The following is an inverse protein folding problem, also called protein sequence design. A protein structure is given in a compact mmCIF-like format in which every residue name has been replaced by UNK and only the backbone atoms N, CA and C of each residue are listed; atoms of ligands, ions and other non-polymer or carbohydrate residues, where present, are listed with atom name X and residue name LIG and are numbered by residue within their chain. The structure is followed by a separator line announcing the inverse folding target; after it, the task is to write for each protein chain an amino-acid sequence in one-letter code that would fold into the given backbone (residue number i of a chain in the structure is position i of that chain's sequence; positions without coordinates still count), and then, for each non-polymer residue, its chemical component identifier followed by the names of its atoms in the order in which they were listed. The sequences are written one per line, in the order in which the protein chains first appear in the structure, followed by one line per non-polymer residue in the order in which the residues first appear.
data_IF_627083227275
#
_entry.id   IF_627083227275
#
_cell.length_a   1.000
_cell.length_b   1.000
_cell.length_c   1.000
_cell.angle_alpha   90.00
_cell.angle_beta   90.00
_cell.angle_gamma   90.00
#
_symmetry.space_group_name_H-M   'P 1'
#
loop_
_entity.id
_entity.type
_entity.pdbx_description
1 polymer ?
#
# COMPACT_ATOMS: atom_id res chain seq x y z
N UNK A 1 -12.39 24.00 6.24
CA UNK A 1 -13.21 22.53 6.16
C UNK A 1 -13.57 22.63 5.06
N UNK A 2 -12.77 21.16 4.33
CA UNK A 2 -13.18 20.78 2.86
C UNK A 2 -14.05 20.07 2.87
N UNK A 3 -15.53 20.18 1.38
CA UNK A 3 -16.49 19.47 1.37
C UNK A 3 -16.25 19.30 -0.20
N UNK A 4 -16.59 18.14 -0.31
CA UNK A 4 -16.92 17.57 -2.00
C UNK A 4 -18.42 16.75 -2.17
N UNK A 5 -18.86 17.34 -3.47
CA UNK A 5 -20.15 16.62 -3.64
C UNK A 5 -19.75 15.99 -4.86
N UNK A 6 -19.79 14.68 -5.37
CA UNK A 6 -19.91 13.81 -6.70
C UNK A 6 -21.76 14.21 -6.81
N UNK A 7 -21.91 14.36 -7.61
CA UNK A 7 -23.56 14.39 -8.53
C UNK A 7 -23.51 13.49 -9.80
N UNK A 8 -24.89 12.37 -9.39
CA UNK A 8 -24.99 11.89 -10.84
C UNK A 8 -24.47 10.78 -11.76
N UNK A 9 -23.16 10.27 -10.66
CA UNK A 9 -22.43 9.30 -10.66
C UNK A 9 -23.28 7.54 -11.16
N UNK A 10 -22.51 6.68 -12.08
CA UNK A 10 -23.08 5.44 -11.15
C UNK A 10 -22.09 5.16 -10.16
N UNK A 11 -22.25 4.92 -8.36
CA UNK A 11 -21.89 4.51 -7.29
C UNK A 11 -21.68 2.93 -7.68
N UNK A 12 -20.58 2.32 -7.07
CA UNK A 12 -20.29 1.21 -7.40
C UNK A 12 -19.15 1.02 -6.20
N UNK A 13 -20.01 0.26 -4.87
CA UNK A 13 -19.46 0.23 -3.62
C UNK A 13 -20.04 -1.51 -3.83
N UNK A 14 -18.93 -2.12 -3.62
CA UNK A 14 -19.17 -4.14 -3.68
C UNK A 14 -19.53 -4.24 -2.10
N UNK A 15 -18.69 -3.19 -0.92
CA UNK A 15 -18.93 -3.82 0.21
C UNK A 15 -20.02 -3.21 0.59
N UNK A 16 -21.01 -2.23 -0.01
CA UNK A 16 -22.22 -2.14 0.98
C UNK A 16 -23.18 -2.43 -0.15
N UNK A 17 -22.73 -3.52 -0.97
CA UNK A 17 -24.19 -4.12 -2.17
C UNK A 17 -24.48 -2.66 -3.05
N UNK A 18 -24.20 -2.06 -3.52
CA UNK A 18 -24.53 -0.42 -4.12
C UNK A 18 -24.21 -0.68 -5.37
N UNK A 19 -24.93 -0.53 -6.43
CA UNK A 19 -24.55 -0.37 -7.90
C UNK A 19 -26.11 0.21 -8.31
N UNK A 20 -25.54 1.83 -8.55
CA UNK A 20 -26.59 2.20 -9.07
C UNK A 20 -26.43 4.26 -9.27
N UNK A 21 -27.05 4.58 -9.47
CA UNK A 21 -26.99 6.29 -9.87
C UNK A 21 -26.92 6.94 -8.58
N UNK A 22 -26.36 7.59 -8.01
CA UNK A 22 -26.22 8.57 -6.72
C UNK A 22 -25.28 9.59 -6.71
N UNK A 23 -25.51 10.77 -5.90
CA UNK A 23 -24.96 11.24 -5.24
C UNK A 23 -23.51 10.74 -4.01
N UNK A 24 -22.86 11.04 -4.19
CA UNK A 24 -21.67 10.83 -2.86
C UNK A 24 -21.20 12.28 -2.43
N UNK A 25 -21.38 12.13 -1.13
CA UNK A 25 -21.30 13.29 0.00
C UNK A 25 -19.88 13.13 0.81
N UNK A 26 -18.92 14.38 0.84
CA UNK A 26 -17.21 14.12 1.43
C UNK A 26 -17.16 15.81 2.38
N UNK A 27 -17.02 15.13 3.63
CA UNK A 27 -16.98 16.46 4.27
C UNK A 27 -16.01 15.71 5.16
N UNK A 28 -14.46 16.61 5.98
CA UNK A 28 -13.62 16.48 6.26
C UNK A 28 -12.70 15.22 5.74
N UNK A 29 -12.72 14.80 4.78
CA UNK A 29 -11.96 13.74 4.43
C UNK A 29 -12.91 12.64 4.42
N UNK A 30 -14.47 12.42 4.84
CA UNK A 30 -14.92 11.66 5.40
C UNK A 30 -16.51 11.75 4.67
N UNK A 31 -16.71 10.38 4.38
CA UNK A 31 -18.34 10.35 3.83
C UNK A 31 -18.68 10.37 4.68
N UNK A 32 -19.96 11.04 4.22
CA UNK A 32 -21.49 11.76 5.38
C UNK A 32 -22.98 11.37 4.34
N UNK A 33 -23.87 11.38 5.63
CA UNK A 33 -24.97 10.27 4.05
C UNK A 33 -25.41 11.72 3.49
N UNK A 34 -25.97 12.44 3.63
CA UNK A 34 -26.37 13.70 3.18
C UNK A 34 -25.81 14.98 3.02
N UNK A 35 -26.15 15.90 2.15
CA UNK A 35 -25.97 16.89 2.09
C UNK A 35 -26.18 18.12 3.25
N UNK A 36 -26.83 17.88 4.13
CA UNK A 36 -27.33 18.36 5.28
C UNK A 36 -26.01 18.23 6.90
N UNK A 37 -25.59 17.13 5.98
CA UNK A 37 -24.56 16.72 6.92
C UNK A 37 -22.88 17.88 6.85
N UNK A 38 -22.78 18.50 5.85
CA UNK A 38 -22.08 18.84 5.37
C UNK A 38 -21.96 20.49 5.99
N UNK A 39 -20.98 21.05 7.14
CA UNK A 39 -21.05 22.12 7.91
C UNK A 39 -20.18 23.41 7.03
N UNK A 40 -19.74 23.08 5.72
CA UNK A 40 -18.85 24.29 5.27
C UNK A 40 -19.81 25.06 4.27
N UNK A 41 -19.65 26.08 4.77
CA UNK A 41 -20.42 27.28 3.80
C UNK A 41 -20.26 26.67 2.05
N UNK A 42 -21.71 27.36 1.82
CA UNK A 42 -21.64 27.14 0.19
C UNK A 42 -20.70 26.86 -0.84
N UNK A 43 -19.64 28.26 -0.57
CA UNK A 43 -18.33 28.51 -1.05
C UNK A 43 -17.30 27.77 -1.08
N UNK A 44 -17.19 27.05 -0.11
CA UNK A 44 -16.14 25.78 -0.03
C UNK A 44 -16.65 24.69 -0.18
N UNK A 45 -17.70 24.13 -0.98
CA UNK A 45 -18.13 22.83 -0.96
C UNK A 45 -17.52 22.80 -2.84
N UNK A 46 -16.44 22.21 -3.28
CA UNK A 46 -16.68 21.71 -4.31
C UNK A 46 -17.69 20.53 -5.26
N UNK A 47 -17.87 21.10 -6.08
CA UNK A 47 -19.41 19.81 -6.67
C UNK A 47 -18.52 19.14 -8.03
N UNK A 48 -18.84 18.12 -8.45
CA UNK A 48 -18.54 17.33 -9.40
C UNK A 48 -19.17 16.71 -10.18
N UNK A 49 -19.73 16.82 -11.64
CA UNK A 49 -20.64 16.26 -12.48
C UNK A 49 -19.61 15.24 -12.58
N UNK A 50 -20.65 13.91 -12.18
CA UNK A 50 -20.12 12.60 -12.92
C UNK A 50 -21.45 11.74 -13.61
N UNK A 51 -21.88 12.91 -14.40
CA UNK A 51 -22.59 12.21 -15.05
C UNK A 51 -22.30 11.32 -16.00
N UNK A 52 -22.84 10.16 -16.10
CA UNK A 52 -22.00 9.21 -17.22
C UNK A 52 -20.79 8.10 -16.56
N UNK A 53 -20.05 8.98 -15.60
CA UNK A 53 -19.48 8.71 -15.11
C UNK A 53 -19.50 7.39 -14.02
N UNK A 54 -18.49 6.31 -13.52
CA UNK A 54 -18.54 5.85 -12.35
C UNK A 54 -17.75 6.55 -11.57
N UNK A 55 -18.11 5.88 -10.29
CA UNK A 55 -17.94 6.68 -8.94
C UNK A 55 -17.49 5.04 -8.21
N UNK A 56 -16.56 4.67 -7.61
CA UNK A 56 -16.13 3.78 -7.04
C UNK A 56 -14.92 3.99 -5.99
N UNK A 57 -14.31 3.11 -4.86
CA UNK A 57 -13.46 3.19 -4.07
C UNK A 57 -12.29 3.19 -5.07
N UNK A 58 -10.99 4.10 -4.69
CA UNK A 58 -9.88 4.02 -5.48
C UNK A 58 -9.27 2.56 -5.36
N UNK A 59 -8.65 2.40 -6.16
CA UNK A 59 -7.52 1.14 -6.77
C UNK A 59 -6.20 1.03 -5.83
N UNK A 60 -6.38 -0.11 -5.24
CA UNK A 60 -5.42 -0.57 -3.90
C UNK A 60 -4.05 -1.65 -4.84
N UNK A 61 -2.80 -0.92 -5.00
CA UNK A 61 -1.86 -1.86 -5.49
C UNK A 61 -1.00 -2.24 -4.09
N UNK A 62 -1.39 -3.60 -4.46
CA UNK A 62 -0.37 -4.23 -3.01
C UNK A 62 1.31 -4.76 -3.16
N UNK A 63 2.11 -4.49 -4.35
CA UNK A 63 3.25 -4.81 -4.69
C UNK A 63 3.54 -3.76 -5.68
N UNK A 64 3.88 -2.50 -4.88
CA UNK A 64 4.67 -1.62 -5.54
C UNK A 64 6.39 -1.49 -5.45
N UNK A 65 7.28 -1.12 -5.91
CA UNK A 65 8.87 -0.73 -5.86
C UNK A 65 8.92 0.82 -6.12
N UNK A 66 9.12 1.59 -4.54
CA UNK A 66 9.37 2.51 -4.67
C UNK A 66 11.04 3.38 -4.71
N UNK A 67 11.74 2.05 -4.50
CA UNK A 67 13.28 1.97 -4.35
C UNK A 67 13.64 3.15 -3.15
N UNK A 68 13.12 3.88 -2.77
CA UNK A 68 13.35 5.06 -2.00
C UNK A 68 13.30 4.64 -0.33
N UNK A 69 14.50 4.71 0.59
CA UNK A 69 15.51 5.16 0.84
C UNK A 69 16.62 4.44 -0.79
N UNK A 70 17.61 5.08 -1.25
CA UNK A 70 18.75 4.35 -1.20
C UNK A 70 19.21 4.01 -2.60
N UNK A 71 17.86 3.58 -3.49
CA UNK A 71 17.85 3.61 -4.93
C UNK A 71 17.10 4.85 -5.59
N UNK A 72 16.90 5.82 -5.00
CA UNK A 72 16.47 7.17 -5.63
C UNK A 72 16.67 7.39 -7.24
N UNK A 73 18.06 6.56 -8.36
CA UNK A 73 17.26 6.72 -9.34
C UNK A 73 16.97 5.75 -9.66
N UNK A 74 16.54 4.78 -9.77
CA UNK A 74 15.19 4.20 -10.42
C UNK A 74 13.84 4.63 -10.13
N UNK A 75 13.45 4.77 -8.95
CA UNK A 75 12.46 5.44 -8.30
C UNK A 75 12.25 6.44 -7.20
N UNK A 76 11.33 6.80 -6.86
CA UNK A 76 10.95 7.70 -5.45
C UNK A 76 9.80 6.93 -5.49
N UNK A 77 9.32 7.65 -3.96
CA UNK A 77 8.26 7.42 -3.22
C UNK A 77 7.43 8.93 -3.49
N UNK A 78 7.72 9.74 -4.06
CA UNK A 78 7.37 10.89 -4.91
C UNK A 78 6.28 10.67 -6.20
N UNK A 79 7.44 9.91 -7.41
CA UNK A 79 7.18 9.73 -8.45
C UNK A 79 6.21 8.69 -8.84
N UNK A 80 6.40 7.36 -7.96
CA UNK A 80 5.35 5.81 -8.04
C UNK A 80 4.12 6.61 -7.35
N UNK A 81 4.44 7.35 -6.29
CA UNK A 81 2.85 7.80 -5.72
C UNK A 81 2.34 8.76 -6.61
N UNK A 82 2.77 9.48 -7.10
CA UNK A 82 2.29 10.15 -8.42
C UNK A 82 1.65 9.56 -9.87
N UNK A 83 2.33 8.45 -9.73
CA UNK A 83 2.08 7.34 -10.89
C UNK A 83 0.85 6.73 -10.57
N UNK A 84 0.74 6.12 -9.11
CA UNK A 84 0.04 5.87 -8.75
C UNK A 84 -1.18 6.28 -8.79
N UNK A 85 -1.32 7.28 -8.38
CA UNK A 85 -2.61 8.84 -8.91
C UNK A 85 -3.25 8.84 -9.58
N UNK A 86 -2.37 9.26 -10.77
CA UNK A 86 -2.50 8.89 -12.07
C UNK A 86 -3.27 7.87 -12.91
N UNK A 87 -3.22 7.00 -12.48
CA UNK A 87 -4.01 5.08 -12.68
C UNK A 87 -4.95 4.69 -11.77
N UNK A 88 -5.35 5.93 -10.95
CA UNK A 88 -6.24 5.67 -10.23
C UNK A 88 -6.27 5.02 -8.87
N UNK A 89 -4.82 4.47 -8.38
CA UNK A 89 -5.30 4.17 -7.16
C UNK A 89 -4.80 5.30 -6.26
N UNK A 90 -5.33 4.62 -4.89
CA UNK A 90 -5.14 5.49 -3.84
C UNK A 90 -4.56 5.06 -2.43
N UNK A 91 -4.03 3.84 -2.58
CA UNK A 91 -3.75 3.32 -1.61
C UNK A 91 -2.50 2.05 -3.03
N UNK A 92 -1.41 2.22 -1.85
CA UNK A 92 -0.49 1.86 -2.60
C UNK A 92 0.53 1.20 -1.57
N UNK A 93 1.18 -0.50 -1.88
CA UNK A 93 2.14 -1.41 -0.48
C UNK A 93 3.59 -1.50 -0.86
N UNK A 94 4.18 -0.49 -0.90
CA UNK A 94 5.69 -0.51 -1.06
C UNK A 94 6.66 -1.55 -0.52
N UNK A 95 6.77 -2.58 -1.65
CA UNK A 95 8.34 -3.93 -1.07
C UNK A 95 9.37 -3.23 -0.32
N UNK A 96 10.15 -4.35 0.47
CA UNK A 96 11.30 -3.79 1.35
C UNK A 96 12.56 -3.86 0.73
N UNK A 97 12.71 -3.49 -0.67
CA UNK A 97 14.08 -3.37 -1.59
C UNK A 97 14.53 -2.45 -1.36
N UNK A 98 15.44 -1.56 -0.41
CA UNK A 98 15.26 -0.10 -0.18
C UNK A 98 17.15 -0.75 0.15
N UNK A 99 18.00 0.72 0.64
CA UNK A 99 19.17 0.30 1.34
C UNK A 99 18.94 1.78 2.16
N UNK A 100 18.81 1.71 3.57
CA UNK A 100 18.97 0.57 4.23
C UNK A 100 17.86 -0.29 3.58
N UNK A 101 17.65 -1.55 4.06
CA UNK A 101 16.67 -2.71 4.32
C UNK A 101 15.50 -2.37 5.35
N UNK A 102 14.43 -2.27 5.54
CA UNK A 102 13.53 -1.91 6.72
C UNK A 102 13.26 -3.11 7.57
N UNK A 103 14.59 -3.55 7.84
CA UNK A 103 14.55 -4.66 8.71
C UNK A 103 14.84 -4.06 10.52
N UNK A 104 14.38 -2.22 10.52
CA UNK A 104 14.06 -1.84 11.76
C UNK A 104 13.48 -0.68 11.78
N UNK A 105 12.77 -0.35 13.08
CA UNK A 105 11.27 0.67 13.01
C UNK A 105 12.37 1.71 12.77
N UNK A 106 13.23 2.37 12.39
CA UNK A 106 13.83 3.77 12.06
C UNK A 106 13.63 3.77 10.96
N UNK A 107 14.16 2.69 9.65
CA UNK A 107 13.65 2.76 8.34
C UNK A 107 12.10 2.69 7.72
N UNK A 108 11.02 2.35 8.66
CA UNK A 108 10.06 2.18 8.46
C UNK A 108 9.43 3.71 8.83
N UNK A 109 9.58 4.31 9.59
CA UNK A 109 9.74 5.80 10.31
C UNK A 109 9.29 6.77 8.95
N UNK A 110 10.68 6.55 9.19
CA UNK A 110 11.81 7.26 7.48
C UNK A 110 10.62 7.23 6.30
N UNK A 111 10.57 5.87 5.67
CA UNK A 111 9.34 5.98 4.58
C UNK A 111 7.97 6.34 4.86
N UNK A 112 7.37 6.54 6.30
CA UNK A 112 6.17 6.73 6.33
C UNK A 112 6.32 8.44 6.36
N UNK A 113 7.29 9.27 6.94
CA UNK A 113 7.59 10.41 6.91
C UNK A 113 7.48 10.95 5.57
N UNK A 114 8.70 10.40 4.90
CA UNK A 114 8.84 10.64 3.64
C UNK A 114 7.40 10.94 2.50
N UNK A 115 6.42 9.40 2.92
CA UNK A 115 5.53 9.28 2.13
C UNK A 115 4.41 10.21 2.63
N UNK A 116 4.40 10.77 4.32
CA UNK A 116 3.25 11.77 4.36
C UNK A 116 3.70 13.11 3.48
N UNK A 117 4.97 13.55 3.41
CA UNK A 117 5.41 15.14 3.35
C UNK A 117 5.23 14.78 1.39
N UNK A 118 5.31 13.82 0.71
CA UNK A 118 5.71 14.36 -0.79
C UNK A 118 4.26 13.30 -1.68
N UNK A 119 3.52 12.67 -0.98
CA UNK A 119 2.46 11.36 -1.38
C UNK A 119 1.37 12.37 -1.55
N UNK A 120 0.16 12.17 -2.55
CA UNK A 120 -1.23 12.18 -2.23
C UNK A 120 -1.63 11.16 -1.88
N UNK A 121 -1.48 9.73 -2.80
CA UNK A 121 -1.91 8.37 -1.96
C UNK A 121 -1.66 7.75 -0.46
N UNK A 122 -2.10 6.70 -0.31
CA UNK A 122 -1.63 6.10 1.00
C UNK A 122 -0.45 5.13 0.84
N UNK A 123 0.62 5.36 0.79
CA UNK A 123 2.09 4.63 0.90
C UNK A 123 2.01 3.70 2.25
N UNK A 124 2.07 2.76 2.22
CA UNK A 124 2.28 1.50 3.37
C UNK A 124 3.48 0.51 3.00
N UNK A 125 4.33 0.65 3.95
CA UNK A 125 5.29 -0.08 3.66
C UNK A 125 5.05 -1.40 4.20
N UNK A 126 6.08 -2.64 3.77
CA UNK A 126 6.09 -4.06 4.31
C UNK A 126 7.27 -3.61 5.23
N UNK A 127 7.40 -4.48 5.90
CA UNK A 127 8.91 -4.99 6.38
C UNK A 127 9.30 -6.42 5.70
N UNK A 128 10.74 -6.59 6.36
CA UNK A 128 11.31 -7.87 5.67
C UNK A 128 10.72 -8.62 6.60
N UNK A 129 10.83 -10.44 6.20
CA UNK A 129 10.79 -11.75 6.93
C UNK A 129 12.19 -11.68 7.66
N UNK A 130 13.15 -11.50 6.58
CA UNK A 130 14.99 -11.85 7.34
C UNK A 130 15.51 -10.83 7.28
N UNK A 131 16.88 -11.04 8.35
CA UNK A 131 17.52 -9.43 8.23
C UNK A 131 17.97 -9.33 7.23
N UNK A 132 18.09 -8.37 6.74
CA UNK A 132 19.12 -7.75 5.25
C UNK A 132 18.63 -8.34 3.81
N UNK A 133 17.56 -8.86 4.04
CA UNK A 133 16.91 -10.00 3.20
C UNK A 133 17.57 -11.23 2.88
N UNK A 134 18.58 -11.32 3.82
CA UNK A 134 19.30 -12.13 3.54
C UNK A 134 19.08 -14.12 3.72
N UNK A 135 17.61 -13.70 4.38
CA UNK A 135 17.16 -15.44 4.50
C UNK A 135 17.77 -16.47 6.25
N UNK A 136 18.30 -15.87 6.26
CA UNK A 136 19.14 -16.70 7.84
C UNK A 136 18.53 -16.46 9.04
N UNK A 137 18.27 -15.12 9.25
CA UNK A 137 17.77 -15.01 10.85
C UNK A 137 16.93 -14.18 10.93
N UNK A 138 15.41 -14.29 11.45
CA UNK A 138 14.54 -13.75 11.76
C UNK A 138 14.56 -12.11 11.94
N UNK A 139 13.96 -11.42 11.03
CA UNK A 139 13.74 -9.94 11.34
C UNK A 139 12.94 -9.60 12.53
N UNK A 140 13.02 -8.21 13.37
CA UNK A 140 12.46 -7.88 14.37
C UNK A 140 10.94 -7.35 14.20
N UNK A 141 10.06 -8.76 13.69
CA UNK A 141 8.97 -8.48 13.28
C UNK A 141 7.90 -7.81 13.79
N UNK A 142 7.51 -8.33 15.14
CA UNK A 142 6.90 -7.20 16.14
C UNK A 142 7.55 -5.94 16.01
N UNK A 143 8.62 -5.36 15.97
CA UNK A 143 9.00 -4.12 16.44
C UNK A 143 8.43 -3.50 15.08
N UNK A 144 8.79 -3.95 13.56
CA UNK A 144 8.09 -3.89 12.71
C UNK A 144 6.73 -3.60 12.24
N UNK A 145 5.84 -4.72 13.15
CA UNK A 145 4.48 -4.15 12.87
C UNK A 145 4.06 -3.10 13.89
N UNK A 146 4.63 -2.84 15.10
CA UNK A 146 4.57 -1.63 15.98
C UNK A 146 5.19 -0.34 14.87
N UNK A 147 6.14 -0.21 14.34
CA UNK A 147 6.19 0.51 13.23
C UNK A 147 5.66 0.93 12.65
N UNK A 148 4.64 0.34 11.90
CA UNK A 148 3.21 0.52 11.45
C UNK A 148 3.53 -0.32 9.74
N UNK A 149 4.54 -1.35 10.07
CA UNK A 149 4.09 -2.33 8.45
C UNK A 149 2.90 -3.05 8.58
N UNK A 150 2.55 -3.10 7.01
CA UNK A 150 1.27 -3.68 6.93
C UNK A 150 1.06 -5.19 6.43
N UNK A 151 2.32 -5.35 5.91
CA UNK A 151 2.95 -7.05 5.78
C UNK A 151 4.39 -7.40 6.13
N UNK A 152 4.85 -8.69 5.48
CA UNK A 152 6.44 -8.79 5.95
C UNK A 152 6.59 -9.62 4.41
N UNK A 153 7.85 -9.42 3.95
CA UNK A 153 8.25 -10.46 2.45
C UNK A 153 9.50 -9.95 2.32
N UNK A 154 10.42 -11.01 2.03
CA UNK A 154 11.62 -10.68 1.49
C UNK A 154 11.68 -10.46 -0.24
N UNK A 155 11.29 -9.33 -0.53
CA UNK A 155 10.46 -9.42 -2.24
C UNK A 155 11.33 -9.53 -3.04
N UNK A 156 12.01 -10.08 -3.91
CA UNK A 156 13.19 -10.33 -4.78
C UNK A 156 14.12 -11.55 -4.36
N UNK A 157 13.61 -12.14 -3.23
CA UNK A 157 14.48 -13.29 -2.08
C UNK A 157 13.59 -13.94 -1.99
N UNK A 158 13.22 -15.48 -2.09
CA UNK A 158 12.53 -16.65 -1.57
C UNK A 158 13.68 -16.88 -0.56
N UNK A 159 12.51 -17.22 1.16
CA UNK A 159 13.13 -17.71 2.34
C UNK A 159 13.53 -19.76 1.80
N UNK A 160 14.52 -20.21 1.38
CA UNK A 160 14.71 -21.25 0.99
C UNK A 160 15.25 -21.96 2.16
N UNK A 161 14.65 -21.47 3.94
CA UNK A 161 15.06 -22.32 5.01
C UNK A 161 13.57 -22.53 5.11
N UNK A 162 12.97 -23.97 5.34
CA UNK A 162 11.97 -23.92 5.15
C UNK A 162 11.38 -24.13 6.96
N UNK A 163 12.49 -23.64 7.81
CA UNK A 163 12.31 -23.99 9.58
C UNK A 163 11.79 -22.01 9.43
N UNK A 164 13.01 -21.46 8.81
CA UNK A 164 12.94 -19.87 9.27
C UNK A 164 11.66 -19.70 8.68
N UNK A 165 11.27 -19.57 7.82
CA UNK A 165 9.56 -19.58 6.45
C UNK A 165 8.45 -19.87 7.70
N UNK A 166 8.73 -21.37 8.51
CA UNK A 166 7.44 -21.52 9.40
C UNK A 166 7.76 -20.37 10.38
N UNK A 167 9.23 -20.32 11.12
CA UNK A 167 8.86 -19.55 12.11
C UNK A 167 8.17 -18.26 12.48
N UNK A 168 8.31 -17.77 10.86
CA UNK A 168 8.12 -16.17 9.81
C UNK A 168 6.85 -16.00 10.17
N UNK A 169 6.11 -17.12 9.56
CA UNK A 169 4.58 -17.25 9.66
C UNK A 169 3.71 -17.77 11.00
N UNK A 170 4.18 -18.12 11.91
CA UNK A 170 4.12 -18.24 13.12
C UNK A 170 4.22 -17.24 14.26
N UNK A 171 4.82 -16.05 13.96
CA UNK A 171 5.14 -15.27 14.75
C UNK A 171 4.06 -13.89 13.84
N UNK A 172 4.53 -13.97 12.11
CA UNK A 172 3.54 -13.34 11.78
C UNK A 172 1.82 -13.13 12.20
N UNK A 173 1.37 -14.40 12.05
CA UNK A 173 0.24 -14.40 12.71
C UNK A 173 0.12 -14.02 14.20
N UNK A 174 1.24 -14.31 15.35
CA UNK A 174 1.13 -13.71 16.28
C UNK A 174 0.02 -12.11 16.41
N UNK A 175 1.66 -11.22 15.53
CA UNK A 175 1.18 -9.94 15.59
C UNK A 175 0.28 -9.42 14.69
N UNK A 176 -0.61 -10.55 13.65
CA UNK A 176 -2.05 -9.82 13.08
C UNK A 176 -1.49 -9.52 11.63
N UNK A 177 -0.05 -9.50 11.44
CA UNK A 177 0.23 -8.84 9.38
C UNK A 177 0.46 -10.41 8.61
N UNK A 178 0.17 -9.83 7.63
CA UNK A 178 0.45 -10.92 6.53
C UNK A 178 1.75 -11.57 6.12
N UNK A 179 2.11 -12.46 5.71
CA UNK A 179 3.62 -12.91 4.76
C UNK A 179 3.20 -12.48 3.09
N UNK A 180 3.76 -11.90 2.57
CA UNK A 180 3.43 -11.71 1.17
C UNK A 180 5.04 -12.97 0.88
N UNK A 181 5.00 -13.95 -0.10
CA UNK A 181 6.07 -14.23 -0.71
C UNK A 181 6.24 -14.61 -1.85
N UNK A 182 7.92 -14.46 -2.26
CA UNK A 182 8.71 -14.47 -3.36
C UNK A 182 8.53 -15.74 -3.97
N UNK A 183 7.90 -16.46 -4.55
CA UNK A 183 7.58 -18.12 -4.75
C UNK A 183 8.81 -18.39 -5.88
N UNK A 184 9.95 -18.46 -5.18
CA UNK A 184 10.92 -18.76 -6.26
C UNK A 184 12.22 -19.61 -5.41
N UNK A 185 12.38 -21.21 -5.98
CA UNK A 185 13.21 -22.45 -5.12
C UNK A 185 13.98 -22.34 -6.04
N UNK A 186 15.08 -21.60 -5.72
CA UNK A 186 16.63 -21.62 -6.16
C UNK A 186 17.20 -22.45 -6.99
N UNK A 187 16.97 -23.97 -6.45
CA UNK A 187 17.00 -25.53 -7.20
C UNK A 187 16.40 -25.57 -8.45
N UNK A 188 15.61 -25.14 -8.60
CA UNK A 188 14.36 -25.16 -9.58
C UNK A 188 15.06 -23.94 -10.51
N UNK A 189 14.88 -22.96 -10.34
CA UNK A 189 15.43 -21.63 -11.16
C UNK A 189 16.78 -21.93 -11.90
N UNK A 190 17.83 -22.29 -11.34
CA UNK A 190 19.04 -22.00 -11.10
C UNK A 190 19.22 -21.09 -11.80
N UNK A 191 19.99 -20.80 -12.66
CA UNK A 191 20.71 -19.67 -13.62
C UNK A 191 19.55 -19.44 -14.94
N UNK A 192 18.17 -20.16 -14.64
CA UNK A 192 17.26 -19.54 -15.48
C UNK A 192 16.94 -18.20 -15.81
N UNK A 193 16.57 -17.20 -16.71
CA UNK A 193 16.35 -16.12 -17.15
C UNK A 193 14.49 -15.49 -17.94
N UNK A 194 14.36 -16.50 -17.64
CA UNK A 194 12.90 -17.07 -18.34
C UNK A 194 12.46 -18.20 -17.80
N UNK A 195 11.00 -18.40 -18.09
CA UNK A 195 10.68 -19.58 -17.72
C UNK A 195 10.43 -20.52 -19.04
N UNK A 196 9.83 -21.72 -19.05
CA UNK A 196 10.69 -22.66 -20.26
C UNK A 196 8.81 -22.47 -21.03
N UNK A 197 7.73 -21.91 -20.52
CA UNK A 197 6.46 -22.21 -21.75
C UNK A 197 5.58 -22.15 -20.72
#
# INVERSE_FOLDING_TARGET
MSATIIRNGRVIDPANKRDGVADVYIADGKFVRSQSEIRSPKSEIEEVDARGLIVAPGLIDMHVHLREPGFSHKETIESGARAAGAGGFTTIVCMPNTAPVPDNPGTIAWIKDRASTVSRVNVLPTGVISKNLAGEELAPIGSLTQAGVVAITDDGHCIQNHELMRRAVEYARMVGVPVLDHCQDYNLVGNGVVHEG
#
